data_IF_487509991518
#
_entry.id   IF_487509991518
#
_cell.length_a   1.000
_cell.length_b   1.000
_cell.length_c   1.000
_cell.angle_alpha   90.00
_cell.angle_beta   90.00
_cell.angle_gamma   90.00
#
_symmetry.space_group_name_H-M   'P 1'
#
loop_
_entity.id
_entity.type
_entity.pdbx_description
1 polymer ?
#
# COMPACT_ATOMS: atom_id res chain seq x y z
N UNK A 1 -12.23 -1.65 55.69
CA UNK A 1 -12.82 -1.96 54.47
C UNK A 1 -11.86 -1.05 53.40
N UNK A 2 -10.92 -1.10 52.72
CA UNK A 2 -10.33 -0.24 51.39
C UNK A 2 -10.88 0.00 50.77
N UNK A 3 -11.21 1.06 50.55
CA UNK A 3 -11.85 1.52 48.77
C UNK A 3 -10.24 1.82 48.19
N UNK A 4 -10.36 1.30 47.39
CA UNK A 4 -9.54 1.30 46.12
C UNK A 4 -9.91 2.17 44.96
N UNK A 5 -9.46 3.38 45.06
CA UNK A 5 -10.29 4.24 43.90
C UNK A 5 -8.81 3.94 42.70
N UNK A 6 -9.75 3.23 41.39
CA UNK A 6 -9.01 3.54 40.26
C UNK A 6 -8.92 4.81 39.41
N UNK A 7 -8.06 5.16 39.34
CA UNK A 7 -8.04 6.53 38.42
C UNK A 7 -8.03 6.10 37.02
N UNK A 8 -9.05 6.59 36.43
CA UNK A 8 -8.87 6.10 34.76
C UNK A 8 -7.86 7.38 33.95
N UNK A 9 -6.99 7.02 33.57
CA UNK A 9 -6.20 8.23 33.01
C UNK A 9 -6.92 8.38 31.42
N UNK A 10 -7.60 9.50 31.37
CA UNK A 10 -8.11 9.67 29.71
C UNK A 10 -7.21 10.01 28.87
N UNK A 11 -6.56 9.06 28.33
CA UNK A 11 -5.56 9.97 27.49
C UNK A 11 -6.24 9.82 26.14
N UNK A 12 -7.12 11.05 25.99
CA UNK A 12 -7.72 11.26 24.80
C UNK A 12 -7.22 12.78 24.41
N UNK A 13 -6.21 13.55 24.30
CA UNK A 13 -5.62 14.31 24.27
C UNK A 13 -4.77 15.09 23.15
N UNK A 14 -3.77 13.77 23.19
CA UNK A 14 -2.24 13.96 22.03
C UNK A 14 -2.48 13.28 20.87
N UNK A 15 -4.03 12.59 20.27
CA UNK A 15 -4.81 12.33 18.97
C UNK A 15 -4.33 13.73 18.37
N UNK A 16 -4.69 14.64 18.53
CA UNK A 16 -4.99 15.52 18.20
C UNK A 16 -3.73 17.01 17.81
N UNK A 17 -3.18 16.98 17.97
CA UNK A 17 -2.20 18.07 18.17
C UNK A 17 -1.32 17.61 16.74
N UNK A 18 -0.92 16.22 16.95
CA UNK A 18 0.23 16.09 16.02
C UNK A 18 -0.53 15.70 14.53
N UNK A 19 -0.86 15.53 14.57
CA UNK A 19 -2.81 15.45 13.18
C UNK A 19 -2.34 17.29 12.39
N UNK A 20 -2.48 17.59 13.00
CA UNK A 20 -2.54 19.28 13.07
C UNK A 20 -1.66 20.18 12.56
N UNK A 21 -0.35 19.37 13.05
CA UNK A 21 0.84 20.33 12.85
C UNK A 21 1.58 19.82 11.63
N UNK A 22 1.65 18.99 10.99
CA UNK A 22 1.83 18.05 9.65
C UNK A 22 0.61 18.10 8.62
N UNK A 23 -0.26 17.54 9.05
CA UNK A 23 -1.76 18.06 8.17
C UNK A 23 -1.11 18.80 7.11
N UNK A 24 -1.29 18.65 5.43
CA UNK A 24 -1.16 19.29 4.45
C UNK A 24 -2.14 20.40 4.01
N UNK A 25 -1.94 21.60 3.71
CA UNK A 25 -3.56 22.63 3.85
C UNK A 25 -4.22 22.64 3.12
N UNK A 26 -5.78 22.25 3.51
CA UNK A 26 -6.87 22.06 2.48
C UNK A 26 -6.92 20.07 2.50
N UNK A 27 -6.06 19.71 2.89
CA UNK A 27 -6.25 18.27 2.55
C UNK A 27 -7.22 17.84 3.91
N UNK A 28 -7.86 16.68 3.75
CA UNK A 28 -8.79 15.94 4.26
C UNK A 28 -8.02 14.38 4.50
N UNK A 29 -8.29 14.27 5.83
CA UNK A 29 -7.64 12.64 6.36
C UNK A 29 -8.34 11.59 6.37
N UNK A 30 -7.90 10.36 5.20
CA UNK A 30 -8.94 9.01 5.06
C UNK A 30 -8.24 8.25 6.20
N UNK A 31 -7.21 7.49 6.34
CA UNK A 31 -7.46 6.56 7.91
C UNK A 31 -5.49 7.45 8.56
N UNK A 32 -6.02 6.72 9.96
CA UNK A 32 -4.65 6.87 10.52
C UNK A 32 -4.16 5.39 11.70
N UNK A 33 -3.27 4.90 11.47
CA UNK A 33 -2.83 4.18 12.07
C UNK A 33 -1.56 3.96 12.84
N UNK A 34 -1.58 3.61 14.03
CA UNK A 34 -0.55 3.77 14.81
C UNK A 34 0.71 2.29 15.06
N UNK A 35 1.54 2.05 14.90
CA UNK A 35 2.61 0.90 14.94
C UNK A 35 4.08 0.87 15.10
N UNK A 36 4.56 0.06 15.70
CA UNK A 36 5.88 -0.25 15.69
C UNK A 36 6.58 -0.79 14.23
N UNK A 37 7.26 0.62 13.08
CA UNK A 37 7.89 -0.24 11.98
C UNK A 37 9.23 0.14 11.74
N UNK A 38 10.17 0.47 13.04
CA UNK A 38 11.30 0.27 12.99
C UNK A 38 11.70 -0.20 13.91
N UNK A 39 11.02 -0.73 14.78
CA UNK A 39 11.55 -1.94 16.03
C UNK A 39 12.31 -0.91 17.25
N UNK A 40 11.98 0.31 17.72
CA UNK A 40 12.16 0.95 18.46
C UNK A 40 11.16 0.87 19.92
N UNK A 41 10.03 -0.14 19.43
CA UNK A 41 9.26 0.15 20.46
C UNK A 41 7.85 0.96 20.44
N UNK A 42 8.18 1.85 19.86
CA UNK A 42 7.54 3.62 19.97
C UNK A 42 6.62 3.38 18.91
N UNK A 43 5.49 3.29 18.94
CA UNK A 43 4.57 3.52 17.66
C UNK A 43 4.79 4.68 16.32
N UNK A 44 5.19 4.19 15.44
CA UNK A 44 5.37 5.24 14.31
C UNK A 44 3.42 5.47 13.90
N UNK A 45 3.27 6.54 13.64
CA UNK A 45 1.83 7.14 13.09
C UNK A 45 1.84 7.38 11.83
N UNK A 46 1.12 6.40 10.96
CA UNK A 46 0.78 6.37 9.39
C UNK A 46 -0.63 7.31 9.44
N UNK A 47 -0.23 8.35 8.66
CA UNK A 47 -1.55 8.81 8.01
C UNK A 47 -1.52 9.14 6.60
N UNK A 48 -3.01 8.86 5.82
CA UNK A 48 -3.40 9.26 4.55
C UNK A 48 -4.08 10.49 4.49
N UNK A 49 -3.59 11.08 3.60
CA UNK A 49 -4.57 12.44 3.20
C UNK A 49 -4.71 11.96 1.92
N UNK A 50 -6.31 12.69 1.38
CA UNK A 50 -6.80 13.33 0.65
C UNK A 50 -6.01 14.66 0.41
N UNK A 51 -5.16 15.03 -0.90
CA UNK A 51 -4.63 16.16 -1.14
C UNK A 51 -5.35 17.51 -1.41
N UNK A 52 -5.27 18.51 -1.36
CA UNK A 52 -6.18 19.93 -2.59
C UNK A 52 -6.01 19.19 -3.70
N UNK A 53 -4.83 18.86 -4.10
CA UNK A 53 -4.29 18.67 -5.60
C UNK A 53 -5.25 17.34 -6.40
N UNK A 54 -5.51 17.97 -7.27
CA UNK A 54 -6.28 16.85 -7.87
C UNK A 54 -5.65 16.42 -9.26
N UNK A 55 -6.40 15.61 -10.15
CA UNK A 55 -6.03 15.08 -11.73
C UNK A 55 -7.26 14.74 -12.24
N UNK A 56 -7.35 14.37 -13.04
CA UNK A 56 -8.56 13.76 -13.85
C UNK A 56 -8.99 12.51 -13.03
N UNK A 57 -7.73 11.54 -11.82
CA UNK A 57 -8.19 10.62 -11.47
C UNK A 57 -8.52 11.30 -9.90
N UNK A 58 -8.40 12.41 -9.63
CA UNK A 58 -9.34 12.94 -8.56
C UNK A 58 -8.62 13.41 -7.39
N UNK A 59 -8.68 13.39 -6.25
CA UNK A 59 -7.68 13.81 -5.17
C UNK A 59 -6.20 12.84 -5.30
N UNK A 60 -5.18 13.78 -5.36
CA UNK A 60 -3.57 13.31 -5.40
C UNK A 60 -3.64 12.95 -4.14
N UNK A 61 -3.41 11.56 -3.25
CA UNK A 61 -2.80 11.26 -2.02
C UNK A 61 -1.76 11.43 -1.33
N UNK A 62 -1.58 11.87 -0.21
CA UNK A 62 -0.51 11.91 0.53
C UNK A 62 -0.28 10.57 1.61
N UNK A 63 0.68 10.26 1.68
CA UNK A 63 1.28 9.52 3.08
C UNK A 63 2.08 9.57 3.61
N UNK A 64 1.45 10.14 4.64
CA UNK A 64 2.87 10.84 5.93
C UNK A 64 2.78 9.53 7.16
N UNK A 65 4.44 9.17 6.84
CA UNK A 65 4.92 8.31 8.43
C UNK A 65 5.55 9.21 9.34
N UNK A 66 4.63 9.36 10.46
CA UNK A 66 5.32 10.21 11.82
C UNK A 66 6.16 9.25 12.93
N UNK A 67 7.30 9.53 13.40
CA UNK A 67 8.01 9.26 14.43
C UNK A 67 8.36 10.37 15.35
N UNK A 68 8.50 9.96 16.73
CA UNK A 68 8.45 10.16 17.83
C UNK A 68 10.02 10.53 17.95
N UNK A 69 10.07 11.74 17.95
CA UNK A 69 12.18 12.19 18.75
C UNK A 69 11.94 13.02 19.59
N UNK A 70 13.01 12.56 20.73
CA UNK A 70 13.04 13.57 21.95
C UNK A 70 11.26 14.16 22.23
N UNK A 71 10.22 13.20 22.55
CA UNK A 71 9.13 13.28 22.86
C UNK A 71 8.47 14.39 21.79
N UNK A 72 8.94 14.56 20.82
CA UNK A 72 8.44 15.21 19.41
C UNK A 72 8.04 14.78 18.25
N UNK A 73 6.75 15.18 17.65
CA UNK A 73 6.71 14.04 16.44
C UNK A 73 7.17 14.69 15.27
N UNK A 74 7.89 14.26 14.19
CA UNK A 74 8.17 14.53 13.18
C UNK A 74 8.41 13.71 12.15
N UNK A 75 8.57 14.07 10.96
CA UNK A 75 7.84 13.22 9.77
C UNK A 75 9.53 12.34 9.81
N UNK A 76 9.05 11.08 9.37
CA UNK A 76 10.13 9.65 8.93
C UNK A 76 10.02 10.04 7.67
N UNK A 77 8.61 9.56 6.67
CA UNK A 77 8.97 9.27 5.45
C UNK A 77 7.33 10.17 5.22
N UNK A 78 7.04 10.59 3.67
CA UNK A 78 6.39 11.00 3.20
C UNK A 78 5.92 11.08 1.57
N UNK A 79 4.98 10.18 0.91
CA UNK A 79 4.70 10.12 -0.13
C UNK A 79 3.63 10.55 -1.01
N UNK A 80 3.54 11.25 -1.98
CA UNK A 80 2.39 11.20 -3.37
C UNK A 80 2.23 10.10 -4.34
N UNK A 81 2.89 9.01 -4.19
CA UNK A 81 3.16 7.95 -5.08
C UNK A 81 2.76 6.29 -4.89
N UNK A 82 2.67 6.34 -3.39
CA UNK A 82 2.68 5.02 -2.65
C UNK A 82 1.42 4.55 -2.70
N UNK A 83 -0.59 6.06 -2.59
CA UNK A 83 -1.85 5.41 -2.30
C UNK A 83 -2.23 6.16 -4.11
N UNK A 84 -2.83 5.08 -4.75
CA UNK A 84 -3.89 5.80 -5.83
C UNK A 84 -4.58 7.03 -5.25
N UNK A 85 -5.10 7.86 -6.48
CA UNK A 85 -5.85 8.42 -6.03
C UNK A 85 -7.33 8.54 -6.28
N UNK A 86 -8.12 9.46 -5.64
CA UNK A 86 -9.43 8.97 -4.82
C UNK A 86 -10.63 8.75 -5.70
N UNK A 87 -10.15 8.52 -6.94
CA UNK A 87 -11.25 7.98 -8.21
C UNK A 87 -10.72 7.19 -9.29
N UNK A 88 -9.30 6.31 -8.98
CA UNK A 88 -8.19 5.86 -9.96
C UNK A 88 -8.71 4.01 -9.76
N UNK A 89 -9.76 3.89 -8.94
CA UNK A 89 -10.47 2.79 -9.09
C UNK A 89 -11.28 2.16 -10.31
N UNK A 90 -11.29 3.24 -11.32
CA UNK A 90 -12.31 2.94 -12.36
C UNK A 90 -13.99 3.46 -11.86
N UNK A 91 -14.57 2.48 -12.62
CA UNK A 91 -16.35 2.36 -11.97
C UNK A 91 -16.56 2.36 -10.72
N UNK A 92 -15.45 1.91 -9.95
CA UNK A 92 -16.37 1.54 -8.69
C UNK A 92 -15.47 2.85 -7.77
N UNK A 93 -14.75 3.48 -8.54
CA UNK A 93 -14.68 5.38 -7.97
C UNK A 93 -13.32 4.80 -7.06
N UNK A 94 -13.22 5.05 -5.60
CA UNK A 94 -12.37 5.21 -5.03
C UNK A 94 -11.24 3.69 -4.90
N UNK A 95 -10.11 3.41 -4.98
CA UNK A 95 -9.46 2.51 -5.22
C UNK A 95 -8.91 2.08 -3.53
N UNK A 96 -9.08 3.04 -2.86
CA UNK A 96 -8.56 2.78 -0.97
C UNK A 96 -9.10 1.56 -0.47
N UNK A 97 -8.71 0.93 -0.12
CA UNK A 97 -9.34 -0.08 0.90
C UNK A 97 -8.58 0.08 2.21
N UNK A 98 -7.52 -0.75 2.42
CA UNK A 98 -6.79 -0.45 4.35
C UNK A 98 -5.48 0.40 3.97
N UNK A 99 -5.19 0.94 5.23
CA UNK A 99 -3.58 0.62 5.64
C UNK A 99 -3.36 -0.22 6.92
N UNK A 100 -2.61 -0.83 7.26
CA UNK A 100 -2.76 -1.87 8.67
C UNK A 100 -0.82 -1.86 8.62
N UNK A 101 -0.74 -2.08 10.14
CA UNK A 101 0.61 -2.80 10.33
C UNK A 101 0.70 -3.82 11.10
N UNK A 102 1.57 -4.41 10.72
CA UNK A 102 1.92 -6.01 11.20
C UNK A 102 3.36 -6.43 11.17
N UNK A 103 3.71 -6.83 12.30
CA UNK A 103 5.12 -7.62 12.51
C UNK A 103 5.85 -6.18 12.27
N UNK A 104 5.96 -4.96 12.01
CA UNK A 104 7.04 -3.92 11.84
C UNK A 104 6.81 -3.67 9.89
N UNK A 105 5.66 -4.14 9.50
CA UNK A 105 5.52 -3.75 8.53
C UNK A 105 4.38 -3.19 7.80
N UNK A 106 4.52 -1.96 7.25
CA UNK A 106 3.15 -1.28 6.22
C UNK A 106 2.93 -2.20 5.61
N UNK A 107 1.71 -2.17 5.32
CA UNK A 107 0.55 -2.81 4.36
C UNK A 107 -0.59 -1.98 3.53
N UNK A 108 -0.49 -1.75 2.48
CA UNK A 108 -1.48 -0.82 2.06
C UNK A 108 -2.08 -1.80 0.88
N UNK A 109 -3.78 -1.55 0.84
CA UNK A 109 -4.77 -2.55 0.32
C UNK A 109 -5.26 -1.87 -0.57
N UNK A 110 -5.15 -1.89 -2.04
CA UNK A 110 -6.43 -1.48 -2.99
C UNK A 110 -6.87 -2.01 -4.03
N UNK A 111 -8.06 -1.57 -4.71
CA UNK A 111 -8.71 -2.32 -5.70
C UNK A 111 -10.06 -1.61 -6.56
N UNK A 112 -10.26 -1.97 -7.40
CA UNK A 112 -11.12 -1.14 -8.42
C UNK A 112 -11.35 -2.15 -9.23
N UNK A 113 -12.27 -1.24 -10.58
CA UNK A 113 -12.20 -1.45 -11.96
C UNK A 113 -13.64 -1.90 -12.36
N UNK A 114 -14.15 -2.67 -12.97
CA UNK A 114 -15.67 -2.42 -13.77
C UNK A 114 -15.69 -4.42 -13.74
N UNK A 115 -16.08 -4.78 -14.94
CA UNK A 115 -16.25 -6.02 -15.46
C UNK A 115 -15.00 -6.78 -15.49
N UNK A 116 -13.71 -6.15 -15.29
CA UNK A 116 -12.59 -6.34 -15.13
C UNK A 116 -12.02 -5.73 -13.83
N UNK A 117 -12.03 -6.40 -13.12
CA UNK A 117 -11.98 -6.48 -11.05
C UNK A 117 -10.29 -6.12 -11.17
N UNK A 118 -9.47 -5.46 -10.43
CA UNK A 118 -8.11 -5.98 -9.81
C UNK A 118 -7.95 -5.40 -8.37
N UNK A 119 -7.42 -6.05 -7.81
CA UNK A 119 -6.69 -5.57 -6.01
C UNK A 119 -5.20 -5.77 -6.34
N UNK A 120 -4.63 -5.02 -5.28
CA UNK A 120 -3.31 -5.14 -5.14
C UNK A 120 -2.61 -4.97 -3.33
N UNK A 121 -1.73 -5.29 -2.81
CA UNK A 121 -1.72 -5.13 -1.77
C UNK A 121 -0.09 -5.28 -1.60
N UNK A 122 0.48 -3.78 -1.15
CA UNK A 122 1.93 -3.68 -1.02
C UNK A 122 2.08 -3.70 0.62
N UNK A 123 3.28 -4.48 0.39
CA UNK A 123 4.28 -4.54 1.77
C UNK A 123 5.82 -3.59 1.90
N UNK A 124 5.43 -2.60 2.59
CA UNK A 124 6.68 -2.28 2.96
C UNK A 124 7.38 -2.09 4.18
N UNK A 125 9.18 -2.22 4.16
CA UNK A 125 9.40 -2.55 5.70
C UNK A 125 10.59 -1.18 5.93
N UNK A 126 10.73 -0.19 7.18
CA UNK A 126 11.78 0.39 6.96
C UNK A 126 13.01 -0.22 7.28
N UNK A 127 13.89 -0.10 6.31
CA UNK A 127 15.49 -0.65 6.19
C UNK A 127 15.75 0.65 5.46
N UNK A 128 17.50 0.58 5.73
CA UNK A 128 18.47 1.70 5.21
C UNK A 128 17.66 2.99 5.19
N UNK A 129 17.17 3.26 6.48
CA UNK A 129 16.44 4.52 6.45
C UNK A 129 15.64 5.17 6.31
N UNK A 130 14.55 3.79 5.06
CA UNK A 130 13.47 4.46 3.96
C UNK A 130 12.77 3.39 3.92
N UNK A 131 11.63 3.23 3.99
CA UNK A 131 10.54 2.31 3.24
C UNK A 131 10.26 2.14 2.33
N UNK A 132 11.23 0.59 2.33
CA UNK A 132 11.75 -0.49 0.96
C UNK A 132 10.43 -1.41 0.56
N UNK A 133 9.83 -1.20 -0.32
CA UNK A 133 8.47 -2.49 -0.68
C UNK A 133 9.31 -3.88 -0.77
N UNK A 134 8.83 -4.61 0.12
CA UNK A 134 9.30 -6.07 0.35
C UNK A 134 8.23 -7.27 -0.39
N UNK A 135 7.07 -6.66 -0.75
CA UNK A 135 6.30 -7.72 -1.70
C UNK A 135 5.51 -6.76 -2.02
N UNK A 136 4.86 -7.66 -2.96
CA UNK A 136 3.31 -7.04 -3.64
C UNK A 136 2.66 -7.91 -4.37
N UNK A 137 1.63 -8.17 -4.04
CA UNK A 137 0.44 -9.42 -4.59
C UNK A 137 -0.67 -8.30 -5.32
N UNK A 138 -0.94 -9.22 -6.56
CA UNK A 138 -2.16 -8.48 -7.25
C UNK A 138 -2.81 -9.59 -7.41
N UNK A 139 -4.54 -9.82 -7.84
CA UNK A 139 -5.19 -10.39 -8.68
C UNK A 139 -5.88 -9.70 -9.35
N UNK A 140 -6.22 -9.82 -10.83
CA UNK A 140 -6.86 -9.06 -11.81
C UNK A 140 -7.41 -10.23 -12.77
N UNK A 141 -8.72 -9.98 -14.02
CA UNK A 141 -9.16 -10.53 -14.23
C UNK A 141 -10.58 -10.11 -14.54
N UNK A 142 -11.94 -11.30 -14.84
CA UNK A 142 -12.91 -11.00 -15.23
C UNK A 142 -13.74 -12.66 -15.05
N UNK A 143 -14.46 -12.70 -14.64
CA UNK A 143 -15.18 -13.55 -14.53
C UNK A 143 -15.60 -14.36 -15.67
N UNK A 144 -15.70 -15.56 -15.68
CA UNK A 144 -15.99 -16.51 -17.31
C UNK A 144 -14.85 -15.75 -18.18
N UNK A 145 -14.04 -15.07 -17.87
CA UNK A 145 -13.01 -15.35 -18.28
C UNK A 145 -11.52 -15.73 -18.50
N UNK A 146 -10.74 -14.81 -17.30
CA UNK A 146 -9.39 -15.51 -16.48
C UNK A 146 -9.24 -14.56 -15.55
N UNK A 147 -8.25 -15.09 -14.89
CA UNK A 147 -7.74 -14.29 -13.46
C UNK A 147 -6.05 -14.74 -13.54
N UNK A 148 -5.77 -13.57 -13.21
CA UNK A 148 -4.23 -13.62 -13.44
C UNK A 148 -4.01 -12.92 -11.59
N UNK A 149 -2.95 -13.71 -10.81
CA UNK A 149 -2.60 -13.72 -9.83
C UNK A 149 -1.08 -13.09 -10.15
N UNK A 150 -0.82 -12.93 -9.26
CA UNK A 150 1.19 -12.63 -9.33
C UNK A 150 1.07 -11.99 -7.40
N UNK A 151 2.40 -13.06 -7.23
CA UNK A 151 2.82 -12.70 -6.06
C UNK A 151 4.28 -12.54 -5.80
N UNK A 152 4.95 -11.11 -5.58
CA UNK A 152 6.33 -10.65 -5.96
C UNK A 152 6.57 -10.55 -4.37
N UNK A 153 7.68 -11.50 -4.08
CA UNK A 153 8.32 -11.24 -2.98
C UNK A 153 9.62 -10.16 -3.05
N UNK A 154 10.28 -8.99 -3.35
CA UNK A 154 10.66 -8.38 -3.64
C UNK A 154 12.37 -8.61 -2.90
N UNK A 155 11.91 -8.91 -1.64
CA UNK A 155 13.49 -9.06 -0.91
C UNK A 155 14.15 -10.76 -1.16
N UNK A 156 13.29 -11.36 -1.45
CA UNK A 156 14.11 -12.82 -2.83
C UNK A 156 14.38 -12.76 -3.78
N UNK A 157 13.54 -11.93 -4.44
CA UNK A 157 13.53 -11.46 -5.86
C UNK A 157 12.56 -12.90 -6.87
N UNK A 158 11.60 -13.53 -5.48
CA UNK A 158 10.61 -14.46 -6.09
C UNK A 158 9.62 -13.81 -6.44
N UNK A 159 9.52 -14.21 -7.73
CA UNK A 159 7.91 -13.68 -8.67
C UNK A 159 7.34 -15.05 -8.84
N UNK A 160 6.07 -15.27 -8.64
CA UNK A 160 5.18 -16.27 -8.80
C UNK A 160 4.25 -15.29 -9.72
N UNK A 161 3.77 -16.47 -10.55
CA UNK A 161 2.62 -15.89 -11.49
C UNK A 161 1.54 -17.24 -12.08
N UNK A 162 0.64 -16.78 -11.80
CA UNK A 162 -0.21 -17.85 -12.36
C UNK A 162 -1.83 -16.94 -13.36
N UNK A 163 -2.45 -17.23 -14.35
CA UNK A 163 -3.10 -16.93 -15.40
C UNK A 163 -3.77 -18.23 -15.23
N UNK A 164 -4.98 -18.36 -14.54
CA UNK A 164 -5.95 -19.39 -14.41
C UNK A 164 -7.77 -19.33 -15.57
N UNK A 165 -7.21 -19.98 -16.44
CA UNK A 165 -8.51 -19.73 -17.88
C UNK A 165 -9.61 -20.39 -17.61
N UNK A 166 -11.17 -19.47 -17.77
CA UNK A 166 -12.44 -20.41 -17.51
C UNK A 166 -12.38 -20.56 -19.08
N UNK A 167 -12.61 -19.79 -19.56
CA UNK A 167 -12.88 -19.16 -21.53
C UNK A 167 -12.03 -19.75 -22.15
N UNK A 168 -11.56 -21.21 -22.00
CA UNK A 168 -10.00 -21.83 -22.77
C UNK A 168 -10.35 -21.56 -24.11
N UNK A 169 -11.83 -21.46 -24.58
CA UNK A 169 -11.74 -21.55 -26.75
C UNK A 169 -11.31 -19.94 -27.29
N UNK A 170 -10.93 -18.66 -26.23
CA UNK A 170 -10.68 -17.36 -26.61
C UNK A 170 -9.46 -17.01 -25.57
N UNK A 171 -8.98 -17.46 -24.42
CA UNK A 171 -7.74 -17.26 -23.83
C UNK A 171 -7.14 -18.20 -23.80
N UNK A 172 -7.10 -19.31 -24.06
CA UNK A 172 -6.09 -20.78 -24.54
C UNK A 172 -6.43 -21.26 -23.39
N UNK A 173 -5.24 -21.63 -22.91
CA UNK A 173 -4.96 -22.82 -21.90
C UNK A 173 -4.05 -21.80 -19.93
N UNK A 174 -4.69 -22.32 -19.18
CA UNK A 174 -3.79 -21.83 -18.00
C UNK A 174 -2.31 -21.63 -17.96
N UNK A 175 -1.98 -20.47 -17.06
CA UNK A 175 -0.56 -20.83 -17.20
C UNK A 175 0.53 -20.37 -16.02
N UNK A 176 1.59 -20.85 -15.56
CA UNK A 176 1.98 -20.80 -14.39
C UNK A 176 3.69 -20.40 -14.54
N UNK A 177 4.13 -19.63 -13.77
CA UNK A 177 5.19 -19.44 -13.78
C UNK A 177 6.13 -18.98 -12.78
N UNK A 178 7.11 -19.47 -12.09
CA UNK A 178 8.25 -19.02 -11.00
C UNK A 178 8.82 -18.35 -11.64
N UNK A 179 9.56 -17.00 -11.06
CA UNK A 179 11.03 -16.46 -11.81
C UNK A 179 11.09 -15.38 -11.12
N UNK A 180 12.91 -15.37 -10.79
CA UNK A 180 13.64 -15.25 -10.00
C UNK A 180 13.88 -13.59 -10.67
N UNK A 181 13.54 -12.59 -9.88
CA UNK A 181 14.09 -11.20 -10.63
C UNK A 181 14.23 -10.56 -9.32
N UNK A 182 15.55 -10.23 -9.31
CA UNK A 182 16.52 -9.49 -7.80
C UNK A 182 16.94 -8.51 -8.55
N UNK A 183 17.17 -6.87 -7.47
CA UNK A 183 17.93 -6.33 -7.39
C UNK A 183 16.73 -4.83 -8.00
N UNK A 184 15.95 -4.97 -8.18
CA UNK A 184 14.81 -3.86 -8.05
C UNK A 184 14.49 -3.20 -6.91
N UNK A 185 14.66 -2.04 -6.58
CA UNK A 185 14.37 -0.90 -5.80
C UNK A 185 13.53 -0.14 -6.02
N UNK A 186 12.61 -0.44 -5.11
CA UNK A 186 11.19 0.27 -4.91
C UNK A 186 10.76 0.85 -3.85
N UNK A 187 10.56 1.63 -3.37
CA UNK A 187 9.80 2.48 -1.86
C UNK A 187 8.39 3.27 -1.97
N UNK A 188 8.08 3.75 -1.01
CA UNK A 188 6.79 4.73 -1.00
C UNK A 188 7.35 6.16 -2.13
N UNK A 189 8.64 6.10 -2.82
CA UNK A 189 8.36 7.62 -3.81
C UNK A 189 8.05 6.80 -5.16
N UNK A 190 8.33 5.89 -5.32
CA UNK A 190 8.88 5.15 -6.89
C UNK A 190 7.89 4.20 -6.98
N UNK A 191 6.11 4.26 -6.23
CA UNK A 191 5.87 2.88 -6.55
C UNK A 191 4.83 3.07 -7.48
N UNK A 192 3.74 4.16 -7.59
CA UNK A 192 2.70 4.40 -8.67
C UNK A 192 3.51 5.54 -9.15
N UNK A 193 4.17 5.28 -10.66
CA UNK A 193 5.10 6.19 -11.53
C UNK A 193 4.26 5.84 -12.43
N UNK A 194 4.21 6.80 -13.50
CA UNK A 194 3.46 7.29 -14.69
C UNK A 194 3.51 6.34 -15.51
N UNK A 195 5.14 5.95 -16.09
CA UNK A 195 5.23 4.62 -16.22
C UNK A 195 5.36 3.41 -15.35
N UNK A 196 4.33 2.34 -15.84
CA UNK A 196 4.13 1.47 -14.82
C UNK A 196 5.58 0.48 -14.93
N UNK A 197 6.03 -0.13 -13.88
CA UNK A 197 7.30 -0.66 -13.98
C UNK A 197 6.55 -2.50 -14.45
N UNK A 198 7.02 -3.24 -15.52
CA UNK A 198 7.07 -4.59 -15.70
C UNK A 198 8.29 -5.32 -16.08
N UNK A 199 7.72 -6.67 -15.69
CA UNK A 199 8.45 -7.88 -16.25
C UNK A 199 8.11 -8.79 -17.23
N UNK A 200 8.70 -9.21 -17.93
CA UNK A 200 8.29 -10.12 -19.23
C UNK A 200 8.99 -11.92 -18.43
N UNK A 201 8.04 -12.32 -18.96
CA UNK A 201 8.08 -13.64 -18.69
C UNK A 201 9.10 -14.50 -18.54
N UNK A 202 10.41 -15.44 -18.64
CA UNK A 202 11.31 -16.12 -20.02
C UNK A 202 10.20 -16.82 -20.61
N UNK A 203 8.94 -17.92 -19.48
CA UNK A 203 8.85 -18.90 -20.30
C UNK A 203 7.32 -19.29 -21.09
N UNK A 204 6.76 -18.10 -20.02
CA UNK A 204 5.10 -17.69 -20.82
C UNK A 204 5.40 -16.44 -21.65
N UNK A 205 5.93 -15.67 -21.55
CA UNK A 205 6.22 -14.26 -22.08
C UNK A 205 5.01 -13.45 -21.57
N UNK A 206 4.20 -13.89 -20.93
CA UNK A 206 3.10 -12.68 -20.04
C UNK A 206 4.36 -11.73 -19.53
N UNK A 207 3.42 -10.42 -19.78
CA UNK A 207 3.74 -9.05 -19.09
C UNK A 207 3.15 -9.37 -17.54
N UNK A 208 4.20 -8.71 -16.62
CA UNK A 208 3.63 -8.99 -15.38
C UNK A 208 4.19 -7.29 -14.72
N UNK A 209 2.90 -6.61 -14.75
CA UNK A 209 2.74 -5.34 -13.83
C UNK A 209 2.75 -5.35 -12.65
N UNK A 210 3.71 -4.83 -11.71
CA UNK A 210 4.28 -4.61 -10.29
C UNK A 210 4.37 -3.45 -9.61
#
# INVERSE_FOLDING_TARGET
>A
MKKTFFLLFAICGTFCLAQKQFQPAGSTVIESVDGDLDGDKIPEKVIIYNTKDTTDMGNIREIQILKKVSGNWTILEKSRNAVMESNAGGMMGDPYRETKIEKGILIISQNGGSSWKWDVTDKYRFQNGHFELIGTSSTSGRPGDYWKDIDFNLSTGQLNYSKEVENTAEYGKSLKETYIKKGLKINLQNRNQEKQQKIILPKTKEEVYF
#
